data_IF_792176070973
#
_entry.id   IF_792176070973
#
_cell.length_a   1.000
_cell.length_b   1.000
_cell.length_c   1.000
_cell.angle_alpha   90.00
_cell.angle_beta   90.00
_cell.angle_gamma   90.00
#
_symmetry.space_group_name_H-M   'P 1'
#
loop_
_entity.id
_entity.type
_entity.pdbx_description
1 polymer ?
#
# COMPACT_ATOMS: atom_id res chain seq x y z
N UNK A 1 19.60 -0.55 -14.17
CA UNK A 1 19.37 -1.25 -12.91
C UNK A 1 18.15 -1.12 -12.99
N UNK A 2 17.63 -2.00 -12.06
CA UNK A 2 16.04 -2.48 -11.97
C UNK A 2 14.84 -1.21 -11.40
N UNK A 3 14.07 -1.01 -11.89
CA UNK A 3 13.19 -0.05 -11.76
C UNK A 3 11.87 -0.37 -10.37
N UNK A 4 11.72 0.31 -9.53
CA UNK A 4 10.67 -0.10 -8.99
C UNK A 4 9.89 1.18 -8.80
N UNK A 5 8.75 0.94 -8.38
CA UNK A 5 7.68 1.88 -8.66
C UNK A 5 6.10 1.29 -7.85
N UNK A 6 6.31 2.69 -6.32
CA UNK A 6 6.04 2.41 -4.83
C UNK A 6 4.86 3.70 -4.94
N UNK A 7 3.39 3.25 -5.05
CA UNK A 7 2.39 3.69 -4.68
C UNK A 7 1.88 4.05 -3.04
N UNK A 8 1.83 5.15 -2.69
CA UNK A 8 1.75 5.78 -1.33
C UNK A 8 3.03 4.78 -0.77
N UNK A 9 3.75 6.25 -1.65
CA UNK A 9 5.46 6.04 -0.75
C UNK A 9 6.08 6.33 0.29
N UNK A 10 4.94 7.51 0.55
CA UNK A 10 5.05 8.61 1.92
C UNK A 10 4.45 7.64 2.71
N UNK A 11 4.14 7.13 3.16
CA UNK A 11 2.86 5.44 3.99
C UNK A 11 3.89 4.84 5.18
N UNK A 12 3.26 4.52 5.79
CA UNK A 12 4.29 2.98 6.84
C UNK A 12 4.75 2.04 5.46
N UNK A 13 3.88 1.58 5.50
CA UNK A 13 4.22 0.51 4.25
C UNK A 13 4.94 1.32 3.29
N UNK A 14 4.44 1.39 2.83
CA UNK A 14 5.38 2.14 1.15
C UNK A 14 6.27 2.42 1.57
N UNK A 15 6.71 3.10 2.68
CA UNK A 15 8.20 3.55 3.18
C UNK A 15 9.17 2.64 2.95
N UNK A 16 8.73 1.63 3.90
CA UNK A 16 9.63 0.46 4.10
C UNK A 16 10.15 -0.84 2.81
N UNK A 17 8.77 -0.12 2.08
CA UNK A 17 9.44 -1.26 0.82
C UNK A 17 10.62 -0.31 0.39
N UNK A 18 10.15 1.25 0.00
CA UNK A 18 11.11 2.04 -0.66
C UNK A 18 12.21 1.55 0.09
N UNK A 19 12.71 1.98 0.81
CA UNK A 19 14.26 1.25 2.12
C UNK A 19 14.55 0.26 1.70
N UNK A 20 14.19 -0.91 1.69
CA UNK A 20 14.16 -2.37 1.55
C UNK A 20 14.55 -2.25 0.16
N UNK A 21 14.02 -1.37 -1.01
CA UNK A 21 14.51 -1.85 -2.33
C UNK A 21 15.66 -1.46 -2.59
N UNK A 22 15.30 -0.05 -2.18
CA UNK A 22 17.17 0.76 -2.02
C UNK A 22 18.28 -0.02 -1.69
N UNK A 23 18.31 -0.42 -0.57
CA UNK A 23 18.87 -1.49 0.24
C UNK A 23 19.51 -2.19 -0.60
N UNK A 24 18.60 -3.11 -1.63
CA UNK A 24 18.51 -3.95 -2.50
C UNK A 24 19.66 -3.68 -4.33
N UNK A 25 19.62 -2.04 -4.29
CA UNK A 25 20.48 -1.90 -5.25
C UNK A 25 19.68 -1.29 -6.65
N UNK A 26 17.98 -1.50 -5.89
CA UNK A 26 16.75 -0.83 -7.13
C UNK A 26 16.82 0.60 -6.98
N UNK A 27 16.88 1.00 -8.19
CA UNK A 27 16.18 2.79 -8.57
C UNK A 27 14.16 2.41 -8.08
N UNK A 28 14.60 3.66 -7.38
CA UNK A 28 12.93 3.61 -6.47
C UNK A 28 12.35 5.50 -6.77
N UNK A 29 11.15 4.50 -7.58
CA UNK A 29 10.34 5.70 -7.93
C UNK A 29 9.21 5.81 -6.94
N UNK A 30 8.83 6.64 -5.91
CA UNK A 30 7.49 6.98 -5.28
C UNK A 30 6.86 7.44 -6.33
N UNK A 31 5.54 7.10 -5.24
CA UNK A 31 3.89 7.85 -5.81
C UNK A 31 3.36 8.09 -4.71
N UNK A 32 2.98 9.39 -4.14
CA UNK A 32 2.47 9.88 -2.95
C UNK A 32 2.03 11.32 -3.56
N UNK A 33 0.58 11.79 -3.45
CA UNK A 33 0.07 13.05 -3.30
C UNK A 33 -0.66 13.68 -1.53
N UNK A 34 0.14 12.99 -1.09
CA UNK A 34 -0.24 13.25 0.24
C UNK A 34 -2.00 13.33 0.71
N UNK A 35 -2.50 12.45 0.47
CA UNK A 35 -4.12 12.39 0.31
C UNK A 35 -4.64 12.24 1.81
N UNK A 36 -3.54 11.26 2.32
CA UNK A 36 -3.65 10.95 3.81
C UNK A 36 -4.11 12.10 4.59
N UNK A 37 -3.65 13.53 4.59
CA UNK A 37 -3.75 14.46 5.13
C UNK A 37 -5.00 15.55 4.58
N UNK A 38 -5.38 15.07 3.58
CA UNK A 38 -7.15 15.65 3.03
C UNK A 38 -8.23 14.48 3.99
N UNK A 39 -7.89 13.41 4.27
CA UNK A 39 -8.46 12.36 4.81
C UNK A 39 -8.64 12.37 6.53
N UNK A 40 -7.44 12.81 6.87
CA UNK A 40 -7.02 12.34 8.38
C UNK A 40 -6.99 14.22 8.84
N UNK A 41 -6.52 15.12 8.16
CA UNK A 41 -6.16 16.20 8.31
C UNK A 41 -4.61 16.14 8.85
N UNK A 42 -3.99 17.59 9.49
CA UNK A 42 -2.32 17.75 9.34
C UNK A 42 -1.90 16.50 10.45
N UNK A 43 -2.61 15.62 11.23
CA UNK A 43 -2.17 14.31 11.97
C UNK A 43 -1.45 13.15 10.54
N UNK A 44 -2.08 13.38 9.75
CA UNK A 44 -2.16 12.30 8.51
C UNK A 44 -1.51 12.82 7.82
N UNK A 45 -0.58 14.04 7.26
CA UNK A 45 0.29 14.10 6.88
C UNK A 45 1.51 13.44 6.62
N UNK A 46 2.40 13.13 5.67
CA UNK A 46 3.23 12.23 5.04
C UNK A 46 4.15 12.80 4.81
N UNK A 47 4.36 14.12 4.14
CA UNK A 47 5.72 15.12 3.65
C UNK A 47 6.95 14.77 4.51
N UNK A 48 6.56 14.62 5.36
CA UNK A 48 7.98 14.58 6.38
C UNK A 48 8.91 13.21 6.32
N UNK A 49 7.95 11.68 5.99
CA UNK A 49 8.38 11.09 5.59
C UNK A 49 8.84 10.72 3.93
N UNK A 50 8.40 11.39 3.34
CA UNK A 50 8.73 11.81 1.77
C UNK A 50 10.22 12.72 1.88
N UNK A 51 10.23 13.40 3.03
CA UNK A 51 11.54 14.38 2.41
C UNK A 51 12.50 13.42 3.22
N UNK A 52 12.49 12.17 4.50
CA UNK A 52 13.28 11.33 4.82
C UNK A 52 13.36 10.26 3.37
N UNK A 53 12.71 10.10 2.76
CA UNK A 53 13.10 9.25 1.79
C UNK A 53 14.03 9.86 0.64
N UNK A 54 13.41 10.87 0.13
CA UNK A 54 14.75 11.98 -0.60
C UNK A 54 16.29 11.75 0.08
N UNK A 55 16.29 12.28 1.28
CA UNK A 55 17.16 12.56 2.14
C UNK A 55 18.15 10.77 1.84
N UNK A 56 17.47 9.68 2.45
CA UNK A 56 18.36 8.27 2.75
C UNK A 56 18.03 7.72 1.55
N UNK A 57 17.67 7.75 0.93
CA UNK A 57 17.62 6.94 -0.41
C UNK A 57 17.95 7.87 -1.67
N UNK A 58 19.88 7.47 -1.89
CA UNK A 58 20.34 7.64 -3.08
C UNK A 58 19.86 7.93 -3.98
N UNK A 59 19.08 8.76 -5.09
CA UNK A 59 18.57 8.90 -6.34
C UNK A 59 17.33 8.69 -5.87
N UNK A 60 16.54 8.39 -5.13
CA UNK A 60 14.62 8.72 -5.26
C UNK A 60 14.37 9.69 -6.17
N UNK A 61 13.44 9.22 -6.71
CA UNK A 61 12.50 10.09 -7.58
C UNK A 61 11.01 10.06 -6.83
N UNK A 62 10.70 11.00 -6.50
CA UNK A 62 9.07 11.30 -6.04
C UNK A 62 8.34 11.77 -7.11
N UNK A 63 7.01 11.64 -7.46
CA UNK A 63 6.05 11.90 -8.82
C UNK A 63 4.49 11.94 -7.23
N UNK A 64 4.24 13.23 -8.16
CA UNK A 64 3.09 14.08 -7.70
C UNK A 64 2.26 13.34 -8.07
N UNK A 65 1.26 12.13 -8.12
CA UNK A 65 0.65 11.41 -9.28
C UNK A 65 -0.67 10.96 -8.33
N UNK A 66 -1.66 11.48 -8.37
CA UNK A 66 -2.95 10.99 -7.91
C UNK A 66 -3.43 9.62 -8.75
N UNK A 67 -3.46 8.66 -7.69
CA UNK A 67 -3.92 6.94 -8.76
C UNK A 67 -5.20 7.18 -9.17
N UNK A 68 -5.65 7.91 -8.91
CA UNK A 68 -7.33 8.75 -9.87
C UNK A 68 -6.56 9.00 -10.50
N UNK A 69 -6.15 9.52 -11.29
CA UNK A 69 -6.13 10.75 -12.43
C UNK A 69 -5.30 9.57 -13.64
N UNK A 70 -5.81 8.96 -13.97
CA UNK A 70 -6.22 7.79 -15.22
C UNK A 70 -5.27 8.05 -16.03
N UNK A 71 -4.67 9.45 -16.79
CA UNK A 71 -3.96 9.71 -17.68
C UNK A 71 -2.58 10.07 -16.82
N UNK A 72 -2.82 10.62 -15.77
CA UNK A 72 -1.15 10.68 -15.07
C UNK A 72 -0.59 9.38 -15.12
N UNK A 73 -1.33 8.63 -14.33
CA UNK A 73 -0.99 6.90 -14.46
C UNK A 73 -0.27 6.78 -15.20
N UNK A 74 -1.21 6.46 -16.96
CA UNK A 74 -0.83 6.07 -17.82
C UNK A 74 0.55 6.55 -18.31
N UNK A 75 0.37 8.04 -18.26
CA UNK A 75 1.82 8.70 -18.93
C UNK A 75 2.86 8.15 -18.17
N UNK A 76 3.04 7.83 -16.49
CA UNK A 76 3.96 7.60 -15.46
C UNK A 76 4.23 6.50 -15.97
N UNK A 77 3.83 5.18 -16.30
CA UNK A 77 4.41 3.96 -16.11
C UNK A 77 4.51 3.95 -17.69
N UNK A 78 4.05 4.15 -18.32
CA UNK A 78 4.57 4.53 -20.10
C UNK A 78 5.91 4.88 -20.26
N UNK A 79 6.28 6.24 -19.39
CA UNK A 79 7.80 6.97 -19.52
C UNK A 79 8.70 6.06 -18.90
N UNK A 80 7.86 5.88 -17.52
CA UNK A 80 9.23 4.79 -16.46
C UNK A 80 9.24 3.47 -16.89
N UNK A 81 8.41 2.82 -17.64
CA UNK A 81 8.43 1.12 -17.83
C UNK A 81 9.30 0.51 -16.76
N UNK A 82 8.89 0.67 -15.20
CA UNK A 82 9.37 -0.31 -14.50
C UNK A 82 9.05 -1.95 -14.30
N UNK A 83 10.52 -2.03 -13.51
CA UNK A 83 10.49 -4.01 -13.72
C UNK A 83 9.46 -4.50 -12.55
N UNK A 84 9.08 -3.47 -11.87
CA UNK A 84 8.30 -4.22 -10.52
C UNK A 84 7.17 -3.15 -10.21
N UNK A 85 6.52 -3.46 -9.64
CA UNK A 85 5.24 -2.76 -8.65
C UNK A 85 4.60 -3.04 -7.65
N UNK A 86 4.82 -1.82 -6.92
CA UNK A 86 4.00 -2.57 -5.26
C UNK A 86 3.04 -1.13 -5.19
N UNK A 87 1.89 -1.68 -5.24
CA UNK A 87 0.42 -1.03 -4.76
C UNK A 87 0.25 -0.84 -3.25
N UNK A 88 0.32 0.48 -2.58
CA UNK A 88 0.18 0.38 -0.91
C UNK A 88 -0.78 1.48 -0.61
N UNK A 89 -0.73 2.03 -1.91
CA UNK A 89 -1.87 3.99 -2.04
C UNK A 89 -3.17 3.07 -1.52
N UNK A 90 -3.69 3.90 -0.37
CA UNK A 90 -5.40 3.33 -0.20
C UNK A 90 -5.84 4.61 0.59
N UNK A 91 -7.29 4.44 0.60
CA UNK A 91 -7.93 4.86 2.18
C UNK A 91 -8.02 3.43 2.32
N UNK A 92 -7.50 3.70 3.84
CA UNK A 92 -7.58 2.98 4.88
C UNK A 92 -8.49 2.59 6.09
N UNK A 93 -9.40 3.55 5.74
CA UNK A 93 -10.38 3.70 7.11
C UNK A 93 -12.02 3.36 6.36
N UNK A 94 -12.51 2.34 7.44
CA UNK A 94 -13.63 1.78 7.37
C UNK A 94 -14.42 3.00 7.84
N UNK A 95 -14.33 3.52 8.78
CA UNK A 95 -15.36 5.09 9.36
C UNK A 95 -15.31 5.93 8.34
N UNK A 96 -14.29 6.72 7.73
CA UNK A 96 -14.40 7.30 6.40
C UNK A 96 -15.15 6.89 5.47
N UNK A 97 -14.61 5.50 5.37
CA UNK A 97 -15.61 5.24 3.77
C UNK A 97 -16.77 5.21 3.98
N UNK A 98 -17.73 5.04 4.70
CA UNK A 98 -18.62 4.79 5.18
C UNK A 98 -19.44 6.33 5.09
N UNK A 99 -18.80 7.52 4.89
CA UNK A 99 -18.86 8.94 4.98
C UNK A 99 -18.46 9.35 3.65
N UNK A 100 -17.14 8.70 2.76
CA UNK A 100 -17.01 9.44 2.11
C UNK A 100 -17.02 7.89 1.09
N UNK A 101 -18.04 7.70 0.41
CA UNK A 101 -17.86 6.35 -0.24
C UNK A 101 -17.32 6.34 -1.72
N UNK A 102 -17.75 7.12 -2.28
CA UNK A 102 -17.22 8.06 -3.55
C UNK A 102 -15.79 8.16 -3.62
N UNK A 103 -15.12 8.86 -2.80
CA UNK A 103 -13.58 8.92 -2.49
C UNK A 103 -13.26 7.52 -2.00
N UNK A 104 -13.68 6.92 -1.59
CA UNK A 104 -13.73 5.28 -1.09
C UNK A 104 -13.04 4.87 -2.10
N UNK A 105 -13.81 4.57 -2.51
CA UNK A 105 -14.70 3.61 -4.15
C UNK A 105 -13.26 4.30 -5.17
N UNK A 106 -13.50 5.80 -5.80
CA UNK A 106 -12.22 5.81 -6.22
C UNK A 106 -10.74 5.66 -5.82
N UNK A 107 -10.34 5.82 -4.98
CA UNK A 107 -8.89 5.82 -4.77
C UNK A 107 -8.82 4.07 -4.42
N UNK A 108 -9.77 3.44 -3.91
CA UNK A 108 -9.29 1.67 -3.77
C UNK A 108 -9.71 1.03 -4.81
N UNK A 109 -10.63 0.83 -6.00
CA UNK A 109 -10.77 0.49 -6.99
C UNK A 109 -10.70 1.17 -8.64
N UNK A 110 -10.97 2.07 -8.52
CA UNK A 110 -10.46 2.98 -9.64
C UNK A 110 -9.20 3.94 -9.29
N UNK A 111 -8.49 3.78 -8.63
CA UNK A 111 -6.91 4.15 -8.81
C UNK A 111 -6.53 2.76 -9.02
N UNK A 112 -6.47 1.19 -8.04
CA UNK A 112 -6.07 0.30 -8.19
C UNK A 112 -6.27 -0.46 -10.12
N UNK A 113 -7.32 -0.27 -10.23
CA UNK A 113 -7.90 -0.81 -11.75
C UNK A 113 -6.74 0.59 -13.08
N UNK A 114 -6.61 1.93 -12.68
CA UNK A 114 -6.15 2.66 -13.51
C UNK A 114 -4.67 1.93 -13.51
N UNK A 115 -3.67 1.81 -12.44
CA UNK A 115 -2.52 1.10 -12.39
C UNK A 115 -2.60 -0.28 -12.62
N UNK A 116 -3.78 -0.91 -12.49
CA UNK A 116 -3.40 -2.44 -13.13
C UNK A 116 -3.71 -2.41 -14.74
N UNK A 117 -4.37 -1.87 -15.07
CA UNK A 117 -4.71 -0.77 -17.19
C UNK A 117 -3.16 -0.61 -17.54
N UNK A 118 -2.95 0.80 -16.70
CA UNK A 118 -1.52 0.94 -17.12
C UNK A 118 0.05 -0.08 -17.21
N UNK A 119 -0.26 -0.82 -16.40
CA UNK A 119 1.07 -2.13 -16.62
C UNK A 119 0.52 -2.94 -17.37
N UNK A 120 -0.60 -3.64 -17.54
CA UNK A 120 -1.03 -4.13 -18.68
C UNK A 120 -0.37 -3.84 -19.72
N UNK A 121 -1.11 -2.54 -20.61
CA UNK A 121 -0.43 -2.14 -21.72
C UNK A 121 0.96 -1.66 -21.71
N UNK A 122 1.77 -1.11 -20.97
CA UNK A 122 2.91 -0.90 -20.91
C UNK A 122 4.10 -1.04 -20.60
N UNK A 123 3.80 -2.61 -19.28
CA UNK A 123 4.85 -3.37 -18.70
C UNK A 123 4.17 -4.62 -18.22
N UNK A 124 3.11 -5.13 -19.40
CA UNK A 124 3.18 -6.60 -18.87
C UNK A 124 3.89 -8.18 -17.96
N UNK A 125 5.05 -7.03 -18.38
CA UNK A 125 5.33 -8.52 -17.40
C UNK A 125 6.67 -8.06 -16.40
N UNK A 126 6.14 -7.35 -15.97
CA UNK A 126 6.52 -6.69 -14.58
C UNK A 126 5.31 -7.14 -13.64
N UNK A 127 5.72 -7.58 -12.61
CA UNK A 127 5.14 -8.64 -11.45
C UNK A 127 4.08 -6.74 -10.64
N UNK A 128 3.25 -7.11 -10.22
CA UNK A 128 2.55 -5.94 -9.40
C UNK A 128 1.91 -6.93 -8.12
N UNK A 129 2.56 -6.43 -6.97
CA UNK A 129 2.24 -6.64 -5.93
C UNK A 129 1.06 -5.96 -5.34
N UNK A 130 -0.05 -6.11 -5.29
CA UNK A 130 -1.10 -5.39 -4.32
C UNK A 130 -1.10 -5.76 -2.92
N UNK A 131 -0.83 -4.62 -2.03
CA UNK A 131 -1.20 -4.69 -0.99
C UNK A 131 -2.51 -4.62 -0.19
N UNK A 132 -3.23 -6.00 0.29
CA UNK A 132 -4.95 -5.95 0.88
C UNK A 132 -4.75 -5.80 2.15
N UNK A 133 -5.80 -5.80 2.82
CA UNK A 133 -5.71 -5.47 4.22
C UNK A 133 -5.97 -6.67 4.98
N UNK A 134 -5.27 -6.41 6.71
CA UNK A 134 -5.63 -6.94 7.54
C UNK A 134 -6.96 -7.61 7.75
N UNK A 135 -7.80 -7.29 7.69
CA UNK A 135 -9.35 -7.42 7.31
C UNK A 135 -9.62 -8.51 6.56
N UNK A 136 -9.25 -8.95 5.59
CA UNK A 136 -9.52 -9.87 4.83
C UNK A 136 -9.93 -11.36 5.24
N UNK A 137 -9.71 -11.44 6.65
CA UNK A 137 -10.58 -12.83 7.20
C UNK A 137 -11.80 -12.10 8.26
N UNK A 138 -11.82 -11.00 7.85
CA UNK A 138 -12.80 -11.00 8.92
C UNK A 138 -12.83 -10.64 10.55
N UNK A 139 -13.81 -11.11 11.49
CA UNK A 139 -13.85 -11.08 12.81
C UNK A 139 -13.69 -12.37 13.37
N UNK A 140 -13.53 -13.52 12.48
CA UNK A 140 -12.95 -15.01 12.92
C UNK A 140 -11.55 -14.98 13.46
N UNK A 141 -10.87 -14.23 13.15
CA UNK A 141 -9.43 -14.23 14.43
C UNK A 141 -10.15 -13.86 15.65
N UNK A 142 -10.52 -13.17 15.95
CA UNK A 142 -11.10 -12.55 17.34
C UNK A 142 -12.01 -13.67 18.05
N UNK A 143 -12.33 -14.20 17.53
CA UNK A 143 -12.98 -15.69 17.66
C UNK A 143 -11.83 -16.93 18.73
N UNK A 144 -10.81 -16.27 18.47
CA UNK A 144 -9.64 -17.30 18.96
C UNK A 144 -8.96 -17.35 20.14
N UNK A 145 -9.15 -17.70 21.20
CA UNK A 145 -8.78 -17.12 22.19
C UNK A 145 -7.34 -17.00 22.62
N UNK A 146 -7.49 -15.69 23.27
CA UNK A 146 -5.77 -15.13 23.11
C UNK A 146 -5.44 -15.24 24.50
N UNK A 147 -4.00 -14.98 24.87
CA UNK A 147 -3.11 -14.32 26.16
C UNK A 147 -2.73 -13.19 26.03
N UNK A 148 -2.70 -12.78 27.47
CA UNK A 148 -1.88 -11.24 27.43
C UNK A 148 -0.65 -12.12 27.94
N UNK A 149 0.48 -11.28 27.33
CA UNK A 149 1.82 -11.41 27.23
C UNK A 149 2.39 -10.09 27.75
N UNK A 150 3.38 -9.70 28.33
CA UNK A 150 4.35 -8.41 28.74
C UNK A 150 4.33 -7.20 27.41
N UNK A 151 4.23 -7.62 26.71
CA UNK A 151 4.59 -7.07 25.83
C UNK A 151 3.30 -7.10 24.61
N UNK A 152 3.01 -8.00 24.69
CA UNK A 152 1.67 -7.92 23.15
C UNK A 152 0.62 -9.09 23.94
N UNK A 153 -0.53 -9.61 23.23
CA UNK A 153 -1.29 -10.39 22.67
C UNK A 153 -0.85 -11.13 21.64
N UNK A 154 -1.15 -12.64 22.30
CA UNK A 154 -1.02 -13.89 21.42
C UNK A 154 -1.90 -14.99 21.09
N UNK A 155 -2.13 -15.85 20.59
CA UNK A 155 -3.34 -17.04 20.35
C UNK A 155 -2.42 -18.00 21.66
N UNK A 156 -3.79 -17.87 22.26
CA UNK A 156 -4.04 -19.58 23.10
C UNK A 156 -3.83 -20.84 22.36
N UNK A 157 -4.06 -20.82 21.32
CA UNK A 157 -4.20 -21.94 20.90
C UNK A 157 -3.10 -22.43 19.57
N UNK A 158 -2.22 -23.00 20.22
CA UNK A 158 -0.95 -23.95 19.52
C UNK A 158 -0.88 -24.32 18.20
N UNK A 159 -2.12 -24.05 17.52
CA UNK A 159 -2.46 -24.16 16.10
C UNK A 159 -2.13 -22.66 15.29
N UNK A 160 -2.03 -21.67 15.78
CA UNK A 160 -1.66 -20.62 15.21
C UNK A 160 -0.93 -19.66 16.28
N UNK A 161 0.46 -20.50 17.18
CA UNK A 161 1.78 -20.01 17.52
C UNK A 161 2.35 -19.13 16.37
N UNK A 162 2.05 -19.42 15.29
CA UNK A 162 2.98 -19.08 14.04
C UNK A 162 1.78 -17.21 13.51
N UNK A 163 0.79 -17.78 13.96
CA UNK A 163 -0.05 -16.43 13.32
C UNK A 163 -0.98 -17.11 12.59
N UNK A 164 -1.98 -15.98 12.20
CA UNK A 164 -3.00 -16.91 11.52
C UNK A 164 -2.50 -17.35 9.86
N UNK A 165 -2.81 -18.33 9.15
CA UNK A 165 -2.13 -19.39 7.99
C UNK A 165 -3.13 -18.74 6.46
N UNK A 166 -2.35 -18.33 5.95
CA UNK A 166 -2.89 -18.03 4.70
C UNK A 166 -4.12 -19.21 4.63
N UNK A 167 -4.29 -20.01 4.72
CA UNK A 167 -5.43 -21.20 4.14
C UNK A 167 -6.67 -21.36 5.59
N UNK A 168 -6.46 -19.89 6.70
CA UNK A 168 -7.06 -19.41 7.51
C UNK A 168 -8.83 -19.09 6.95
N UNK A 169 -10.14 -19.48 7.43
CA UNK A 169 -11.27 -19.15 6.79
C UNK A 169 -11.47 -17.78 6.45
N UNK A 170 -11.85 -17.32 5.38
CA UNK A 170 -12.43 -15.91 4.98
C UNK A 170 -13.60 -16.01 5.49
N UNK A 171 -14.11 -15.05 6.75
CA UNK A 171 -15.37 -14.58 6.93
C UNK A 171 -16.20 -13.87 5.98
N UNK A 172 -17.62 -14.43 6.07
CA UNK A 172 -18.68 -13.90 5.39
C UNK A 172 -18.79 -12.69 6.83
N UNK A 173 -18.50 -11.00 6.41
CA UNK A 173 -18.33 -10.29 7.45
C UNK A 173 -20.68 -9.99 6.86
N UNK A 174 -21.03 -10.17 7.98
CA UNK A 174 -22.36 -10.10 7.96
C UNK A 174 -23.04 -8.52 7.64
#
# INVERSE_FOLDING_TARGET
MLKLLVTGSSGLIGSEVCLHFASLGWEIHGVDNNQRAVFFGSQGDTRWNQQRLQTVIKGFVHHEVDIRDRQGVLNLIDSLRPDAIVHTAAQPSHDLAAKIPFDDFDTNAVGTLNLLEATRQFTPNAPFVHLSTNKVYGDAPNEIPMLELDSRWDYADPNYENGIPETFRIDQSK
#
